data_IF_703111428053
#
_entry.id   IF_703111428053
#
_cell.length_a   1.000
_cell.length_b   1.000
_cell.length_c   1.000
_cell.angle_alpha   90.00
_cell.angle_beta   90.00
_cell.angle_gamma   90.00
#
_symmetry.space_group_name_H-M   'P 1'
#
loop_
_entity.id
_entity.type
_entity.pdbx_description
1 polymer ?
#
# COMPACT_ATOMS: atom_id res chain seq x y z
N UNK A 1 -9.03 33.09 -22.07
CA UNK A 1 -8.99 31.48 -22.52
C UNK A 1 -8.37 30.84 -21.80
N UNK A 2 -8.96 30.17 -20.76
CA UNK A 2 -8.42 29.21 -19.99
C UNK A 2 -8.19 27.75 -20.91
N UNK A 3 -6.63 27.19 -21.13
CA UNK A 3 -6.25 26.21 -21.68
C UNK A 3 -6.73 25.15 -20.15
N UNK A 4 -7.96 24.50 -20.23
CA UNK A 4 -7.81 23.47 -19.76
C UNK A 4 -7.28 22.10 -20.82
N UNK A 5 -5.61 22.38 -20.88
CA UNK A 5 -5.06 20.62 -21.43
C UNK A 5 -5.81 19.95 -20.32
N UNK A 6 -6.52 18.68 -20.84
CA UNK A 6 -7.08 17.39 -20.43
C UNK A 6 -5.53 16.60 -20.33
N UNK A 7 -4.91 16.66 -18.80
CA UNK A 7 -3.76 16.09 -18.57
C UNK A 7 -4.19 14.36 -18.83
N UNK A 8 -3.99 14.01 -19.63
CA UNK A 8 -4.09 12.27 -19.73
C UNK A 8 -2.30 12.36 -19.32
N UNK A 9 -2.34 11.94 -17.46
CA UNK A 9 -1.35 10.87 -17.48
C UNK A 9 -0.69 10.60 -18.53
N UNK A 10 0.75 10.35 -19.28
CA UNK A 10 1.10 8.90 -19.83
C UNK A 10 1.81 8.18 -19.05
N UNK A 11 1.21 7.15 -18.38
CA UNK A 11 2.07 6.28 -17.94
C UNK A 11 2.60 5.01 -19.42
N UNK A 12 3.54 5.15 -19.34
CA UNK A 12 4.24 4.03 -20.05
C UNK A 12 4.40 2.37 -19.47
N UNK A 13 3.45 1.52 -19.65
CA UNK A 13 3.72 0.68 -19.05
C UNK A 13 5.01 -0.43 -20.44
N UNK A 14 5.92 -0.79 -19.86
CA UNK A 14 7.06 -1.93 -20.71
C UNK A 14 7.24 -3.14 -19.47
N UNK A 15 7.46 -3.86 -20.60
CA UNK A 15 8.35 -5.60 -19.96
C UNK A 15 9.66 -5.20 -19.28
N UNK A 16 8.88 -6.01 -18.15
CA UNK A 16 10.53 -6.01 -17.15
C UNK A 16 11.56 -6.52 -17.96
N UNK A 17 12.46 -6.18 -17.96
CA UNK A 17 13.84 -6.54 -18.11
C UNK A 17 15.08 -6.24 -17.28
N UNK A 18 15.75 -7.19 -16.92
CA UNK A 18 17.05 -7.12 -16.29
C UNK A 18 17.45 -5.54 -16.77
N UNK A 19 18.38 -4.71 -15.88
CA UNK A 19 19.19 -3.38 -15.83
C UNK A 19 20.56 -4.04 -16.35
N UNK A 20 20.86 -4.44 -17.10
CA UNK A 20 22.24 -4.65 -17.41
C UNK A 20 23.13 -3.90 -17.30
N UNK A 21 23.42 -3.15 -16.98
CA UNK A 21 24.13 -1.65 -16.75
C UNK A 21 23.95 -0.67 -15.02
N UNK A 22 22.83 -1.27 -14.19
CA UNK A 22 22.86 -1.40 -12.89
C UNK A 22 23.69 -1.93 -12.11
N UNK A 23 24.62 -1.57 -11.33
CA UNK A 23 25.41 -2.31 -10.17
C UNK A 23 25.27 -2.00 -9.02
N UNK A 24 26.11 -2.22 -8.02
CA UNK A 24 25.31 -2.64 -6.30
C UNK A 24 25.38 -0.86 -5.84
N UNK A 25 26.31 0.34 -6.55
CA UNK A 25 26.24 1.46 -6.15
C UNK A 25 24.79 2.50 -6.41
N UNK A 26 23.96 1.78 -7.43
CA UNK A 26 23.17 1.98 -7.99
C UNK A 26 21.47 1.78 -6.98
N UNK A 27 21.83 1.32 -6.10
CA UNK A 27 21.12 0.77 -5.04
C UNK A 27 20.84 1.94 -3.49
N UNK A 28 19.94 1.32 -2.99
CA UNK A 28 19.79 1.99 -1.58
C UNK A 28 19.22 0.97 -0.74
N UNK A 29 19.62 1.06 0.27
CA UNK A 29 19.43 0.08 1.98
C UNK A 29 17.87 1.09 2.09
N UNK A 30 17.20 -0.35 2.06
CA UNK A 30 15.81 0.02 2.89
C UNK A 30 15.35 -1.49 3.71
N UNK A 31 14.84 -1.09 4.93
CA UNK A 31 14.43 -2.17 5.89
C UNK A 31 13.26 -2.37 5.63
N UNK A 32 11.95 -1.53 5.53
CA UNK A 32 10.61 -1.67 5.60
C UNK A 32 9.66 -1.52 4.59
N UNK A 33 8.81 -1.74 4.14
CA UNK A 33 7.84 -1.69 3.06
C UNK A 33 6.73 -1.42 3.98
N UNK A 34 5.56 -0.56 3.12
CA UNK A 34 4.34 -0.06 4.18
C UNK A 34 3.20 -0.13 3.04
N UNK A 35 2.03 -0.27 2.93
CA UNK A 35 0.61 0.11 2.79
C UNK A 35 0.06 1.44 3.31
N UNK A 36 -0.24 1.82 2.51
CA UNK A 36 -0.91 3.15 3.12
C UNK A 36 -2.33 3.55 2.45
N UNK A 37 -3.29 3.68 3.31
CA UNK A 37 -4.81 3.75 3.54
C UNK A 37 -4.92 5.15 3.38
N UNK A 38 -6.02 5.44 2.73
CA UNK A 38 -6.94 6.69 3.21
C UNK A 38 -7.72 6.27 4.32
N UNK A 39 -7.95 7.60 4.93
CA UNK A 39 -8.59 7.31 6.52
C UNK A 39 -10.11 6.83 6.18
N UNK A 40 -10.38 7.65 5.07
CA UNK A 40 -11.74 6.89 5.05
C UNK A 40 -11.71 5.23 4.63
N UNK A 41 -11.38 4.73 3.71
CA UNK A 41 -11.17 3.61 3.89
C UNK A 41 -10.57 2.69 5.07
N UNK A 42 -9.99 3.21 5.82
CA UNK A 42 -9.45 2.32 7.31
C UNK A 42 -10.58 2.53 8.03
N UNK A 43 -11.33 3.39 8.22
CA UNK A 43 -12.57 3.70 9.11
C UNK A 43 -14.02 2.54 8.58
N UNK A 44 -13.87 2.49 6.97
CA UNK A 44 -15.01 1.72 6.70
C UNK A 44 -14.76 0.46 6.37
N UNK A 45 -13.34 -0.22 5.99
CA UNK A 45 -12.94 -1.92 6.11
C UNK A 45 -12.99 -2.13 7.70
N UNK A 46 -12.99 -3.46 7.55
CA UNK A 46 -12.53 -4.24 9.02
C UNK A 46 -11.19 -4.04 9.33
N UNK A 47 -10.28 -3.00 9.91
CA UNK A 47 -9.42 -3.37 9.52
C UNK A 47 -7.97 -4.28 10.14
N UNK A 48 -8.69 -5.54 10.34
CA UNK A 48 -8.38 -6.63 10.73
C UNK A 48 -8.18 -7.39 8.94
N UNK A 49 -8.58 -7.30 8.33
CA UNK A 49 -8.95 -7.84 6.98
C UNK A 49 -8.21 -6.64 6.08
N UNK A 50 -6.97 -6.98 5.53
CA UNK A 50 -6.62 -6.66 4.15
C UNK A 50 -7.53 -7.03 3.03
N UNK A 51 -8.57 -6.16 2.37
CA UNK A 51 -9.21 -6.58 1.71
C UNK A 51 -8.64 -6.32 0.01
N UNK A 52 -8.38 -6.73 -0.46
CA UNK A 52 -7.81 -6.65 -1.68
C UNK A 52 -8.46 -5.58 -2.33
N UNK A 53 -7.71 -4.46 -3.02
CA UNK A 53 -8.83 -3.63 -3.47
C UNK A 53 -8.64 -4.31 -5.16
N UNK A 54 -9.63 -4.73 -5.46
CA UNK A 54 -10.17 -5.32 -6.71
C UNK A 54 -9.76 -4.22 -7.99
N UNK A 55 -8.95 -3.79 -8.40
CA UNK A 55 -8.41 -2.80 -9.42
C UNK A 55 -8.94 -3.04 -11.00
N UNK A 56 -10.33 -2.76 -10.54
CA UNK A 56 -10.48 -2.45 -12.32
C UNK A 56 -10.36 -1.34 -12.20
N UNK A 57 -9.60 -1.44 -13.92
CA UNK A 57 -9.22 -0.28 -15.20
C UNK A 57 -8.11 -0.10 -15.46
N UNK A 58 -7.15 -0.43 -14.88
CA UNK A 58 -5.84 -0.64 -15.93
C UNK A 58 -4.69 -1.74 -16.12
N UNK A 59 -4.59 -2.14 -17.30
CA UNK A 59 -4.10 -3.56 -17.17
C UNK A 59 -3.22 -4.11 -17.15
N UNK A 60 -3.43 -4.26 -15.02
CA UNK A 60 -2.40 -4.77 -14.49
C UNK A 60 -2.26 -6.51 -15.02
N UNK A 61 -0.94 -6.85 -15.86
CA UNK A 61 -0.69 -8.37 -16.04
C UNK A 61 -1.65 -9.20 -15.53
N UNK A 62 -1.57 -9.92 -14.13
CA UNK A 62 -2.89 -10.46 -13.87
C UNK A 62 -3.98 -10.35 -13.95
N UNK A 63 -4.27 -11.10 -15.29
CA UNK A 63 -5.72 -11.94 -15.51
C UNK A 63 -5.69 -13.06 -14.57
N UNK A 64 -6.11 -12.65 -13.81
CA UNK A 64 -6.93 -13.93 -12.57
C UNK A 64 -7.27 -13.19 -11.08
N UNK A 65 -8.62 -13.95 -10.97
CA UNK A 65 -9.18 -13.87 -9.25
C UNK A 65 -8.61 -13.69 -8.58
N UNK A 66 -7.02 -13.08 -8.00
CA UNK A 66 -6.40 -13.04 -7.50
C UNK A 66 -6.98 -11.43 -6.56
N UNK A 67 -5.81 -11.89 -5.41
CA UNK A 67 -6.59 -10.43 -4.54
C UNK A 67 -5.60 -10.15 -3.94
N UNK A 68 -4.56 -9.16 -4.44
CA UNK A 68 -3.33 -8.80 -4.27
C UNK A 68 -3.06 -7.33 -3.09
N UNK A 69 -2.24 -7.26 -1.99
CA UNK A 69 -2.02 -6.29 -1.34
C UNK A 69 -0.68 -5.27 -2.11
N UNK A 70 -0.78 -4.16 -2.41
CA UNK A 70 -0.12 -2.94 -2.81
C UNK A 70 0.77 -2.62 -1.30
N UNK A 71 2.51 -2.88 -1.45
CA UNK A 71 3.00 -2.29 -0.81
C UNK A 71 4.58 -1.14 -1.18
N UNK A 72 4.70 -0.41 -0.98
CA UNK A 72 5.70 0.59 -1.04
C UNK A 72 6.62 0.48 -0.34
N UNK A 73 8.19 1.08 -0.78
CA UNK A 73 9.31 1.09 -0.07
C UNK A 73 8.46 2.04 1.20
N UNK A 74 8.72 2.31 2.78
CA UNK A 74 8.25 2.77 3.74
C UNK A 74 8.73 3.49 3.52
N UNK A 75 8.41 5.37 3.32
CA UNK A 75 8.66 6.70 4.00
C UNK A 75 8.39 7.04 5.00
N UNK A 76 9.24 8.25 5.64
CA UNK A 76 9.32 8.70 7.14
C UNK A 76 8.02 9.40 7.06
N UNK A 77 7.30 9.67 7.94
CA UNK A 77 5.43 9.80 8.40
C UNK A 77 5.36 11.25 8.68
N UNK A 78 6.78 12.04 8.68
CA UNK A 78 6.68 13.48 8.12
C UNK A 78 6.04 14.14 6.46
N UNK A 79 6.87 13.40 5.66
CA UNK A 79 6.89 13.22 4.24
C UNK A 79 5.48 13.19 4.08
N UNK A 80 4.75 13.87 2.73
CA UNK A 80 3.80 13.57 2.29
C UNK A 80 3.19 13.05 1.72
N UNK A 81 2.37 11.96 2.01
CA UNK A 81 1.40 10.39 2.01
C UNK A 81 0.60 10.23 0.26
N UNK A 82 1.20 10.48 -0.59
CA UNK A 82 -0.12 10.13 -2.08
C UNK A 82 -1.55 10.01 -1.41
N UNK A 83 -1.20 8.29 -0.59
CA UNK A 83 -1.90 7.34 -0.87
C UNK A 83 -3.18 7.31 0.15
N UNK A 84 -2.75 8.32 1.49
CA UNK A 84 -3.48 8.20 2.69
C UNK A 84 -2.51 9.32 3.51
N UNK A 85 -3.50 8.41 5.01
CA UNK A 85 -3.00 8.96 6.12
C UNK A 85 -2.80 7.75 7.30
N UNK A 86 -3.02 6.70 6.86
CA UNK A 86 -2.35 5.53 7.84
C UNK A 86 -1.60 4.45 6.69
N UNK A 87 -0.29 4.24 7.49
CA UNK A 87 0.53 3.56 7.14
C UNK A 87 0.35 2.25 7.75
N UNK A 88 0.33 0.97 7.19
CA UNK A 88 0.38 -0.05 7.73
C UNK A 88 2.36 -0.83 7.46
N UNK A 89 2.74 -1.13 8.20
CA UNK A 89 4.49 -0.82 7.91
C UNK A 89 4.93 -2.14 8.42
N UNK A 90 5.77 -2.76 7.82
CA UNK A 90 6.34 -4.37 8.21
C UNK A 90 7.84 -4.44 7.84
N UNK A 91 8.47 -4.97 8.27
CA UNK A 91 9.53 -4.99 8.04
C UNK A 91 10.13 -6.34 6.33
N UNK A 92 10.62 -5.72 5.25
CA UNK A 92 10.68 -7.13 4.25
C UNK A 92 10.99 -8.21 4.43
N UNK A 93 12.33 -7.86 5.80
CA UNK A 93 12.53 -9.79 6.41
C UNK A 93 12.03 -10.13 6.79
N UNK A 94 11.00 -9.91 7.63
CA UNK A 94 10.09 -10.59 8.37
C UNK A 94 8.74 -11.35 7.27
N UNK A 95 8.63 -10.70 6.28
CA UNK A 95 7.54 -10.87 5.26
C UNK A 95 8.35 -11.73 4.35
N UNK A 96 9.35 -11.50 3.95
CA UNK A 96 10.14 -12.20 3.17
C UNK A 96 10.55 -13.96 3.97
N UNK A 97 11.02 -13.83 4.96
CA UNK A 97 10.92 -14.80 6.17
C UNK A 97 9.55 -16.26 6.04
N UNK A 98 8.38 -15.47 6.13
CA UNK A 98 6.76 -16.01 6.62
C UNK A 98 6.89 -16.59 5.52
N UNK A 99 7.22 -15.88 3.80
CA UNK A 99 6.04 -16.52 2.68
C UNK A 99 7.24 -16.73 1.28
N UNK A 100 8.74 -16.52 1.38
CA UNK A 100 9.53 -17.43 0.62
C UNK A 100 9.45 -18.94 0.20
N UNK A 101 9.32 -19.38 1.87
CA UNK A 101 9.23 -21.42 1.53
C UNK A 101 7.89 -21.47 0.65
N UNK A 102 6.81 -21.01 0.06
CA UNK A 102 5.39 -20.50 -0.63
C UNK A 102 5.56 -20.07 -1.56
N UNK A 103 5.83 -19.39 -1.67
CA UNK A 103 5.93 -18.13 -3.09
C UNK A 103 7.16 -17.41 -3.78
N UNK A 104 6.96 -17.21 -4.65
CA UNK A 104 7.93 -16.59 -5.60
C UNK A 104 7.66 -15.24 -6.11
N UNK A 105 9.20 -14.35 -6.00
CA UNK A 105 8.89 -13.16 -6.95
C UNK A 105 9.21 -13.33 -8.33
N UNK A 106 8.46 -12.02 -8.46
CA UNK A 106 8.53 -11.95 -10.44
C UNK A 106 8.54 -10.67 -10.11
N UNK A 107 9.26 -10.16 -11.29
CA UNK A 107 9.22 -8.20 -11.82
C UNK A 107 8.40 -8.44 -12.66
N UNK A 108 7.25 -7.56 -12.75
CA UNK A 108 6.26 -7.71 -13.46
C UNK A 108 6.08 -6.49 -14.50
N UNK A 109 6.72 -5.48 -13.97
CA UNK A 109 6.31 -4.43 -14.94
C UNK A 109 7.30 -3.19 -14.69
N UNK A 110 7.91 -2.01 -15.28
CA UNK A 110 7.97 -0.75 -15.64
C UNK A 110 7.34 0.41 -15.66
N UNK A 111 6.46 1.25 -14.83
CA UNK A 111 5.77 1.92 -15.06
C UNK A 111 6.81 3.37 -15.44
N UNK A 112 6.51 3.73 -16.23
CA UNK A 112 7.25 5.22 -16.76
C UNK A 112 6.25 6.46 -16.33
N UNK A 113 6.76 7.34 -15.22
CA UNK A 113 5.93 8.71 -15.03
C UNK A 113 6.86 9.66 -15.58
N UNK A 114 6.34 10.82 -15.33
CA UNK A 114 7.04 12.11 -16.23
C UNK A 114 8.33 12.15 -14.59
N UNK A 115 8.53 12.08 -13.93
CA UNK A 115 9.70 12.05 -13.19
C UNK A 115 10.78 10.89 -12.19
N UNK A 116 10.07 9.92 -11.98
CA UNK A 116 10.26 8.74 -12.19
C UNK A 116 10.43 7.36 -12.98
N UNK A 117 10.90 6.72 -12.37
CA UNK A 117 10.21 5.17 -13.01
C UNK A 117 9.68 4.16 -11.90
N UNK A 118 8.73 3.60 -11.71
CA UNK A 118 7.97 2.81 -10.77
C UNK A 118 8.20 1.15 -11.42
N UNK A 119 9.05 0.44 -10.67
CA UNK A 119 8.90 -1.37 -10.86
C UNK A 119 8.54 -1.96 -9.79
N UNK A 120 7.76 -3.08 -10.21
CA UNK A 120 6.32 -3.56 -9.79
C UNK A 120 7.06 -4.96 -9.70
N UNK A 121 6.98 -5.49 -8.17
CA UNK A 121 7.37 -6.77 -8.07
C UNK A 121 6.09 -7.52 -7.48
N UNK A 122 6.09 -9.21 -7.59
CA UNK A 122 5.03 -9.79 -6.82
C UNK A 122 5.32 -10.73 -6.38
N UNK A 123 5.33 -10.82 -5.25
CA UNK A 123 5.33 -12.39 -4.47
C UNK A 123 3.95 -12.88 -3.93
N UNK A 124 4.13 -14.56 -4.84
CA UNK A 124 2.72 -15.44 -4.81
C UNK A 124 3.08 -16.94 -5.57
N UNK A 125 2.18 -17.16 -4.59
CA UNK A 125 2.76 -18.89 -4.71
C UNK A 125 1.81 -19.56 -5.95
N UNK A 126 1.33 -18.63 -6.88
CA UNK A 126 0.92 -18.85 -8.41
C UNK A 126 2.37 -18.91 -9.45
N UNK A 127 2.73 -20.04 -10.12
CA UNK A 127 3.46 -20.14 -11.70
C UNK A 127 3.02 -19.07 -12.14
N UNK A 128 3.64 -17.49 -12.45
CA UNK A 128 3.18 -16.96 -13.29
C UNK A 128 4.08 -17.27 -15.06
N UNK A 129 4.57 -17.91 -15.02
CA UNK A 129 4.91 -18.46 -16.63
C UNK A 129 4.95 -18.21 -17.62
N UNK A 130 3.21 -18.47 -17.49
CA UNK A 130 2.54 -18.47 -18.85
C UNK A 130 2.13 -16.70 -19.16
N UNK A 131 2.12 -15.71 -18.13
CA UNK A 131 2.10 -14.61 -18.04
C UNK A 131 3.33 -13.20 -18.42
N UNK A 132 3.83 -13.77 -19.98
CA UNK A 132 4.53 -12.56 -20.27
C UNK A 132 4.29 -11.50 -20.07
N UNK A 133 5.10 -11.23 -19.73
CA UNK A 133 6.51 -10.44 -19.53
C UNK A 133 6.80 -10.70 -18.39
N UNK A 134 6.35 -11.27 -17.09
CA UNK A 134 7.00 -11.43 -15.93
C UNK A 134 7.89 -12.62 -16.02
N UNK A 135 8.80 -11.80 -15.04
CA UNK A 135 10.54 -12.49 -14.56
C UNK A 135 10.68 -13.01 -13.68
N UNK A 136 10.87 -14.05 -13.07
CA UNK A 136 10.93 -14.87 -11.74
C UNK A 136 12.57 -14.29 -11.84
N UNK A 137 12.79 -13.75 -10.35
CA UNK A 137 13.92 -13.00 -9.99
C UNK A 137 14.40 -13.93 -8.29
N UNK A 138 16.01 -13.91 -8.09
CA UNK A 138 15.96 -13.99 -6.42
C UNK A 138 16.61 -12.63 -6.41
N UNK A 139 16.53 -11.92 -5.08
CA UNK A 139 16.84 -10.90 -4.98
C UNK A 139 18.28 -10.32 -4.90
N UNK A 140 19.51 -11.80 -4.45
CA UNK A 140 20.68 -11.96 -4.80
C UNK A 140 21.72 -11.69 -6.08
N UNK A 141 20.45 -11.27 -7.20
CA UNK A 141 20.87 -10.58 -8.71
C UNK A 141 20.74 -9.45 -8.85
N UNK A 142 22.03 -9.10 -9.02
CA UNK A 142 22.23 -7.27 -9.63
C UNK A 142 21.32 -7.62 -10.72
N UNK A 143 20.58 -6.14 -11.40
CA UNK A 143 20.01 -5.48 -12.46
C UNK A 143 18.59 -6.09 -12.06
N UNK A 144 17.70 -6.50 -11.17
CA UNK A 144 16.72 -6.03 -10.76
C UNK A 144 16.20 -4.84 -9.55
N UNK A 145 14.96 -4.77 -9.65
CA UNK A 145 14.41 -3.37 -9.03
C UNK A 145 14.65 -3.80 -7.15
N UNK A 146 14.83 -4.82 -6.46
CA UNK A 146 15.16 -5.53 -5.56
C UNK A 146 16.51 -6.08 -5.45
N UNK A 147 17.39 -5.44 -4.70
CA UNK A 147 18.76 -6.47 -4.86
C UNK A 147 19.01 -6.68 -3.42
N UNK A 148 19.39 -8.17 -2.37
CA UNK A 148 19.89 -8.22 -1.55
C UNK A 148 21.70 -8.67 -1.37
N UNK A 149 22.11 -7.38 -0.86
CA UNK A 149 23.51 -7.72 -0.65
C UNK A 149 24.06 -8.73 0.06
N UNK A 150 26.04 -8.97 0.18
CA UNK A 150 26.01 -11.20 0.93
C UNK A 150 25.79 -10.11 2.55
N UNK A 151 25.96 -9.55 3.24
CA UNK A 151 25.60 -8.79 4.25
C UNK A 151 24.07 -9.35 4.66
N UNK A 152 23.04 -9.23 4.09
CA UNK A 152 21.89 -9.95 3.85
C UNK A 152 20.98 -8.33 3.89
N UNK A 153 21.42 -7.29 4.07
CA UNK A 153 20.21 -6.28 3.75
C UNK A 153 19.94 -5.75 2.12
N UNK A 154 18.90 -5.16 2.24
CA UNK A 154 17.48 -5.59 1.13
C UNK A 154 18.00 -4.06 0.83
N UNK A 155 18.27 -3.66 -0.68
CA UNK A 155 18.51 -2.45 -1.75
C UNK A 155 16.98 -2.29 -2.99
N UNK A 156 16.63 -1.16 -2.72
CA UNK A 156 16.18 -1.26 -3.70
C UNK A 156 16.88 0.42 -4.82
N UNK A 157 16.84 0.00 -6.29
CA UNK A 157 17.22 0.62 -7.18
C UNK A 157 17.13 1.69 -7.41
N UNK A 158 17.33 2.88 -6.94
CA UNK A 158 17.36 4.42 -6.81
C UNK A 158 17.46 5.04 -7.94
N UNK A 159 18.33 5.20 -9.04
CA UNK A 159 18.38 5.83 -10.04
C UNK A 159 18.44 4.54 -11.65
N UNK A 160 17.88 4.46 -12.74
CA UNK A 160 18.68 3.69 -13.69
C UNK A 160 19.54 4.88 -14.24
N UNK A 161 20.62 4.13 -14.92
CA UNK A 161 21.74 5.24 -15.49
C UNK A 161 21.18 5.64 -16.88
N UNK A 162 20.27 4.50 -16.96
CA UNK A 162 20.31 5.06 -19.03
C UNK A 162 18.29 6.04 -18.81
N UNK A 163 18.16 6.23 -17.16
CA UNK A 163 17.23 7.14 -17.71
C UNK A 163 17.22 8.48 -16.74
N UNK A 164 18.46 8.86 -15.81
CA UNK A 164 18.51 9.98 -15.22
C UNK A 164 17.23 10.48 -14.67
N UNK A 165 16.40 9.47 -14.02
CA UNK A 165 15.02 9.50 -13.21
C UNK A 165 15.32 8.84 -12.07
N UNK A 166 14.93 9.02 -11.01
CA UNK A 166 14.72 8.47 -9.55
C UNK A 166 13.58 6.95 -9.64
N UNK A 167 13.92 6.35 -9.01
CA UNK A 167 13.20 5.15 -9.66
C UNK A 167 12.43 4.39 -8.10
N UNK A 168 11.35 4.01 -8.13
CA UNK A 168 10.70 3.84 -7.15
C UNK A 168 10.07 2.08 -7.07
N UNK A 169 10.27 1.42 -6.33
CA UNK A 169 9.47 -0.20 -6.05
C UNK A 169 8.34 -0.37 -5.17
N UNK A 170 7.33 -0.77 -5.58
CA UNK A 170 5.86 -1.32 -5.16
C UNK A 170 6.01 -2.81 -5.00
N UNK A 171 5.44 -3.16 -4.25
CA UNK A 171 5.01 -4.51 -4.22
C UNK A 171 3.73 -4.87 -4.24
N UNK A 172 3.63 -6.01 -4.97
CA UNK A 172 2.16 -7.00 -4.91
C UNK A 172 2.15 -8.22 -3.73
N UNK A 173 1.76 -8.35 -2.94
CA UNK A 173 1.46 -9.49 -2.48
C UNK A 173 0.39 -10.17 -2.36
N UNK A 174 0.56 -11.32 -3.25
CA UNK A 174 -0.56 -12.17 -3.72
C UNK A 174 -1.57 -13.33 -2.39
N UNK A 175 -2.62 -12.98 -2.31
CA UNK A 175 -3.29 -13.09 -0.48
C UNK A 175 -3.98 -14.69 -1.52
N UNK A 176 -3.38 -15.81 -0.58
CA UNK A 176 -4.14 -16.91 -0.83
C UNK A 176 -5.83 -16.96 -0.52
N UNK A 177 -5.39 -16.42 0.93
CA UNK A 177 -6.63 -16.63 2.42
C UNK A 177 -6.89 -15.24 3.31
N UNK A 178 -7.44 -15.54 3.92
CA UNK A 178 -8.06 -14.41 5.25
C UNK A 178 -6.93 -14.79 6.36
N UNK A 179 -6.34 -15.68 6.42
CA UNK A 179 -5.11 -16.17 7.27
C UNK A 179 -3.90 -15.13 7.13
N UNK A 180 -3.71 -15.29 5.56
CA UNK A 180 -2.46 -14.67 4.94
C UNK A 180 -2.50 -13.48 5.34
N UNK A 181 -3.99 -12.63 5.10
CA UNK A 181 -4.25 -11.41 5.09
C UNK A 181 -4.33 -10.99 6.55
N UNK A 182 -4.40 -11.35 7.75
CA UNK A 182 -4.18 -11.47 9.22
C UNK A 182 -3.27 -11.49 9.65
N UNK A 183 -2.58 -12.45 9.05
CA UNK A 183 -0.98 -12.89 9.84
C UNK A 183 0.38 -10.82 9.20
N UNK A 184 -0.20 -10.47 7.82
CA UNK A 184 0.12 -9.79 7.46
C UNK A 184 -0.35 -8.24 8.76
N UNK A 185 -1.62 -8.35 8.76
CA UNK A 185 -2.05 -7.10 9.42
C UNK A 185 -1.41 -7.44 10.56
N UNK A 186 -1.28 -8.33 11.43
CA UNK A 186 -1.17 -8.41 12.87
C UNK A 186 0.40 -8.22 12.90
N UNK A 187 1.38 -8.35 12.04
CA UNK A 187 2.67 -8.15 12.32
C UNK A 187 2.88 -6.66 11.82
N UNK A 188 2.30 -6.18 11.19
CA UNK A 188 1.78 -4.15 10.55
C UNK A 188 2.10 -3.86 11.94
N UNK A 189 3.36 -2.32 12.12
CA UNK A 189 2.96 -1.37 13.03
C UNK A 189 2.39 -0.38 12.41
N UNK A 190 1.62 0.25 12.88
CA UNK A 190 0.53 1.15 12.36
C UNK A 190 1.01 3.03 12.97
N UNK A 191 0.87 3.34 11.92
CA UNK A 191 1.59 4.78 12.20
C UNK A 191 0.45 5.86 11.22
N UNK A 192 0.21 6.82 11.61
CA UNK A 192 -0.56 8.02 10.67
C UNK A 192 0.61 8.73 10.22
N UNK A 193 0.53 9.28 9.33
CA UNK A 193 1.74 9.79 8.13
C UNK A 193 0.39 11.32 7.55
N UNK A 194 1.58 12.04 7.21
CA UNK A 194 0.87 13.26 6.63
C UNK A 194 0.33 13.10 5.42
N UNK A 195 -0.65 13.25 5.41
CA UNK A 195 -1.59 13.39 3.99
C UNK A 195 -2.28 15.17 4.17
N UNK A 196 -1.72 16.01 4.52
CA UNK A 196 -2.09 17.37 4.58
C UNK A 196 -2.05 18.34 3.35
N UNK A 197 -0.79 17.86 2.50
CA UNK A 197 -1.25 18.63 0.83
C UNK A 197 -2.05 18.05 0.03
N UNK A 198 -2.87 16.79 0.59
CA UNK A 198 -3.78 16.05 -0.32
C UNK A 198 -5.00 16.71 -1.24
N UNK A 199 -5.16 17.89 -1.12
CA UNK A 199 -5.64 19.36 -1.33
C UNK A 199 -4.83 20.43 -2.41
N UNK A 200 -4.32 20.53 -2.11
CA UNK A 200 -3.30 21.73 -2.45
C UNK A 200 -2.89 22.17 -4.00
N UNK A 201 -3.36 20.77 -4.90
CA UNK A 201 -3.79 20.64 -6.33
C UNK A 201 -2.33 20.85 -7.49
N UNK A 202 -1.52 20.78 -6.33
CA UNK A 202 -0.10 19.75 -6.84
C UNK A 202 -0.17 18.38 -7.52
N UNK A 203 0.68 18.52 -8.42
CA UNK A 203 0.70 16.78 -9.14
C UNK A 203 1.35 16.04 -8.09
N UNK A 204 0.37 14.35 -8.10
CA UNK A 204 0.35 13.50 -7.11
C UNK A 204 -0.17 13.83 -5.64
N UNK A 205 -1.42 14.61 -5.40
CA UNK A 205 -1.72 15.55 -3.89
C UNK A 205 -2.41 13.77 -3.14
N UNK A 206 -3.17 13.53 -3.83
CA UNK A 206 -3.95 12.49 -3.13
C UNK A 206 -4.71 11.32 -4.20
N UNK A 207 -3.73 9.96 -4.39
CA UNK A 207 -3.96 9.02 -5.22
C UNK A 207 -5.55 8.80 -5.00
N UNK A 208 -6.36 8.61 -4.46
CA UNK A 208 -7.87 8.20 -4.08
C UNK A 208 -8.83 9.10 -5.11
N UNK A 209 -8.69 10.55 -4.86
CA UNK A 209 -9.26 11.77 -5.40
C UNK A 209 -9.07 12.13 -6.64
N UNK A 210 -7.57 12.31 -6.81
CA UNK A 210 -7.00 13.00 -7.73
C UNK A 210 -7.29 12.19 -9.08
N UNK A 211 -6.73 10.81 -9.18
CA UNK A 211 -6.43 9.64 -10.14
C UNK A 211 -7.34 8.83 -10.77
N UNK A 212 -8.18 8.65 -9.77
CA UNK A 212 -9.84 7.58 -9.69
C UNK A 212 -10.81 8.35 -10.51
N UNK A 213 -10.69 9.60 -11.36
CA UNK A 213 -12.09 10.11 -11.31
C UNK A 213 -13.08 11.14 -10.68
N UNK A 214 -12.88 10.72 -9.23
CA UNK A 214 -13.25 12.25 -8.03
C UNK A 214 -12.44 13.45 -8.85
N UNK A 215 -13.36 13.86 -9.62
CA UNK A 215 -12.86 15.71 -9.82
C UNK A 215 -13.08 16.70 -8.32
N UNK A 216 -13.38 15.89 -7.08
CA UNK A 216 -14.06 15.59 -5.81
C UNK A 216 -12.06 16.26 -5.00
N UNK A 217 -12.38 17.37 -4.22
CA UNK A 217 -11.33 17.79 -3.24
C UNK A 217 -11.41 15.96 -2.39
N UNK A 218 -9.98 15.51 -1.84
CA UNK A 218 -9.94 14.69 -0.82
C UNK A 218 -10.58 15.20 0.89
N UNK A 219 -10.99 14.34 0.99
CA UNK A 219 -12.27 14.70 2.44
C UNK A 219 -11.21 14.68 3.46
N UNK A 220 -9.93 13.77 3.41
CA UNK A 220 -9.28 13.88 4.93
C UNK A 220 -7.65 14.53 4.43
N UNK A 221 -7.52 15.51 3.93
CA UNK A 221 -6.01 16.30 3.62
C UNK A 221 -5.70 16.73 5.00
N UNK A 222 -4.99 15.60 6.14
CA UNK A 222 -5.06 16.11 7.27
C UNK A 222 -3.71 16.02 7.59
N UNK A 223 -3.03 16.60 8.63
CA UNK A 223 -1.92 16.31 9.14
C UNK A 223 -1.92 15.10 10.10
N UNK A 224 -0.77 14.80 10.64
CA UNK A 224 -0.63 13.44 11.77
C UNK A 224 -1.30 14.05 12.79
N UNK A 225 -1.24 15.22 13.28
CA UNK A 225 -1.96 15.26 14.61
C UNK A 225 -3.49 15.57 14.37
N UNK A 226 -4.14 15.99 13.54
CA UNK A 226 -5.67 15.77 13.08
C UNK A 226 -6.23 14.81 12.79
N UNK A 227 -5.44 13.69 12.33
CA UNK A 227 -5.47 12.17 11.66
C UNK A 227 -5.58 11.66 13.15
N UNK A 228 -4.92 11.62 14.33
CA UNK A 228 -4.28 11.34 15.83
C UNK A 228 -5.83 11.58 16.82
N UNK A 229 -6.26 12.67 16.47
CA UNK A 229 -7.30 13.12 17.14
C UNK A 229 -8.64 12.31 16.59
N UNK A 230 -8.76 12.58 15.03
CA UNK A 230 -10.25 12.06 14.61
C UNK A 230 -10.11 10.23 15.49
N UNK A 231 -8.37 9.40 15.25
CA UNK A 231 -8.51 8.08 15.29
C UNK A 231 -9.09 8.19 16.56
N UNK A 232 -8.67 8.59 17.76
CA UNK A 232 -8.92 8.97 19.14
C UNK A 232 -9.91 8.78 19.26
N UNK A 233 -10.70 10.05 18.77
CA UNK A 233 -12.48 10.26 18.79
C UNK A 233 -12.98 8.86 18.86
N UNK A 234 -12.88 8.52 17.02
CA UNK A 234 -13.65 7.17 16.82
C UNK A 234 -13.11 6.27 17.71
N UNK A 235 -12.15 5.56 18.31
CA UNK A 235 -11.92 4.64 19.59
C UNK A 235 -12.79 5.13 20.28
N UNK A 236 -12.88 6.18 21.56
CA UNK A 236 -13.51 6.76 22.29
C UNK A 236 -15.09 6.56 22.28
N UNK A 237 -15.47 6.68 20.86
CA UNK A 237 -16.95 6.62 20.67
C UNK A 237 -17.35 5.50 20.47
N UNK A 238 -16.42 4.59 20.35
CA UNK A 238 -16.53 2.77 20.16
C UNK A 238 -16.15 2.39 21.17
N UNK A 239 -15.67 2.73 22.23
CA UNK A 239 -15.81 2.19 23.74
C UNK A 239 -16.62 2.62 24.73
N UNK A 240 -17.55 3.80 24.12
CA UNK A 240 -18.68 4.17 24.88
C UNK A 240 -19.96 3.39 24.66
N UNK A 241 -19.99 3.32 23.07
CA UNK A 241 -21.06 2.48 22.73
C UNK A 241 -21.33 0.91 23.06
N UNK A 242 -20.06 0.35 22.87
CA UNK A 242 -20.13 -1.00 23.58
C UNK A 242 -20.19 -1.02 25.13
N UNK A 243 -19.73 0.21 26.09
CA UNK A 243 -20.17 -0.03 27.65
C UNK A 243 -21.62 0.44 27.61
N UNK A 244 -22.64 0.99 26.87
CA UNK A 244 -23.74 1.30 26.80
C UNK A 244 -24.53 -0.21 25.98
N UNK A 245 -23.87 -0.62 24.98
CA UNK A 245 -24.62 -1.93 24.89
C UNK A 245 -24.99 -3.15 25.69
N UNK A 246 -23.77 -3.27 26.52
CA UNK A 246 -23.16 -4.10 27.95
C UNK A 246 -24.45 -3.25 29.08
N UNK A 247 -24.60 -2.62 29.23
CA UNK A 247 -25.54 -1.90 30.29
C UNK A 247 -26.86 -2.07 29.69
N UNK A 248 -27.01 -1.92 28.77
CA UNK A 248 -28.87 -2.26 27.98
C UNK A 248 -28.86 -3.92 28.40
N UNK A 249 -27.75 -4.53 27.36
CA UNK A 249 -28.49 -6.40 27.74
C UNK A 249 -28.49 -7.22 28.68
N UNK A 250 -27.55 -6.33 30.53
CA UNK A 250 -27.86 -6.57 31.44
C UNK A 250 -28.76 -5.80 32.07
N UNK A 251 -29.87 -4.79 31.64
CA UNK A 251 -31.01 -4.48 31.74
C UNK A 251 -32.13 -5.47 31.48
N UNK A 252 -32.21 -6.02 30.25
CA UNK A 252 -33.18 -7.08 28.87
C UNK A 252 -33.67 -5.90 28.10
N UNK A 253 -32.85 -5.12 27.71
CA UNK A 253 -33.43 -4.31 26.94
C UNK A 253 -33.04 -4.70 24.94
N UNK A 254 -34.04 -4.90 24.11
CA UNK A 254 -33.87 -5.12 22.78
C UNK A 254 -33.29 -4.25 22.47
N UNK A 255 -31.75 -4.65 22.07
CA UNK A 255 -30.56 -3.69 20.57
C UNK A 255 -31.75 -4.16 19.21
N UNK A 256 -32.72 -3.13 18.60
CA UNK A 256 -33.10 -3.30 17.80
C UNK A 256 -32.04 -2.60 16.46
N UNK A 257 -31.55 -3.90 15.64
CA UNK A 257 -31.12 -3.55 14.45
C UNK A 257 -29.64 -2.30 14.11
N UNK A 258 -29.35 -1.63 14.89
CA UNK A 258 -27.80 -0.18 14.15
C UNK A 258 -27.05 -0.90 15.00
N UNK A 259 -26.65 -1.81 15.89
CA UNK A 259 -25.63 -1.88 16.63
C UNK A 259 -24.54 -2.68 15.83
N UNK A 260 -24.73 -3.99 15.34
CA UNK A 260 -23.78 -4.59 14.45
C UNK A 260 -22.84 -4.36 13.84
N UNK A 261 -23.26 -3.39 12.94
CA UNK A 261 -22.20 -2.20 11.84
C UNK A 261 -21.17 -1.63 12.23
N UNK A 262 -21.66 -1.17 13.66
CA UNK A 262 -20.76 -0.24 14.29
C UNK A 262 -19.87 -0.93 15.13
N UNK A 263 -20.25 -1.96 15.70
CA UNK A 263 -19.44 -2.82 16.71
C UNK A 263 -17.93 -3.12 16.20
N UNK A 264 -18.62 -3.60 14.71
CA UNK A 264 -17.50 -4.29 14.33
C UNK A 264 -16.16 -2.77 13.61
N UNK A 265 -16.60 -1.80 13.24
CA UNK A 265 -15.48 -0.69 13.12
C UNK A 265 -14.70 -0.23 14.47
N UNK A 266 -15.12 -1.22 15.53
CA UNK A 266 -14.80 -0.54 16.52
C UNK A 266 -13.45 -0.89 17.39
N UNK A 267 -12.88 -1.92 17.11
CA UNK A 267 -12.11 -3.28 17.74
C UNK A 267 -10.89 -2.80 18.02
N UNK A 268 -10.09 -2.12 16.92
CA UNK A 268 -8.73 -2.32 15.72
C UNK A 268 -7.96 -0.86 16.22
N UNK A 269 -8.86 0.01 16.41
CA UNK A 269 -7.77 1.49 15.69
C UNK A 269 -6.95 1.65 16.32
N UNK A 270 -6.09 0.75 17.47
CA UNK A 270 -4.68 1.01 18.55
C UNK A 270 -4.03 1.21 17.56
N UNK A 271 -4.05 2.67 17.36
CA UNK A 271 -2.54 3.18 16.66
C UNK A 271 -1.48 3.07 18.24
N UNK A 272 -0.50 2.22 18.29
CA UNK A 272 0.28 2.93 19.17
C UNK A 272 1.27 3.71 19.36
#
# INVERSE_FOLDING_TARGET
MRHNKSYTPIFKCTAPRRFSCANENDYEEFTEIERTLHLDDMVNHNTTTFSPIITNGRRSYIKGKGSVLWFSIAKPKEEHHWYGNVSFIIKLQDLLEHFLSTKKMYFMEIIERRSSLLSRVILTSRKLKSLKPAIQFEPSEVGFPLFKSAEGMYHSLKTLPDYNKGHELEFMIDIADKQEAQWIYSNCRKVVVNHSLGNTGAEYTCHNYHIFGQKARCKSPFSIEKTNEIIKSTLNLCRKNNKNNKRKALKGESNNTSSKLHERKCIELSVK
#
